data_IF_713607101977
#
_entry.id   IF_713607101977
#
_cell.length_a   1.000
_cell.length_b   1.000
_cell.length_c   1.000
_cell.angle_alpha   90.00
_cell.angle_beta   90.00
_cell.angle_gamma   90.00
#
_symmetry.space_group_name_H-M   'P 1'
#
loop_
_entity.id
_entity.type
_entity.pdbx_description
1 polymer ?
#
# COMPACT_ATOMS: atom_id res chain seq x y z
N UNK A 1 7.65 -15.49 2.09
CA UNK A 1 6.50 -14.73 2.22
C UNK A 1 7.52 -13.32 1.74
N UNK A 2 6.79 -12.55 0.57
CA UNK A 2 7.58 -11.37 0.51
C UNK A 2 5.96 -10.25 -0.01
N UNK A 3 5.92 -9.39 1.08
CA UNK A 3 5.02 -8.23 0.86
C UNK A 3 5.41 -7.14 -0.02
N UNK A 4 5.19 -6.83 -0.89
CA UNK A 4 5.25 -5.30 -1.06
C UNK A 4 4.18 -4.54 -0.75
N UNK A 5 5.14 -3.28 -0.16
CA UNK A 5 4.05 -2.38 0.22
C UNK A 5 5.02 -0.77 0.22
N UNK A 6 3.91 0.42 -0.03
CA UNK A 6 4.70 1.33 0.37
C UNK A 6 5.72 1.86 1.08
N UNK A 7 6.68 2.28 0.87
CA UNK A 7 7.36 2.39 2.28
C UNK A 7 6.69 3.37 3.66
N UNK A 8 5.65 4.70 2.98
CA UNK A 8 5.07 5.92 3.93
C UNK A 8 4.41 4.69 4.57
N UNK A 9 3.41 4.86 5.45
CA UNK A 9 2.24 4.27 6.06
C UNK A 9 2.05 2.66 5.73
N UNK A 10 1.90 2.00 5.00
CA UNK A 10 1.77 0.65 4.55
C UNK A 10 2.32 -0.63 5.38
N UNK A 11 3.76 -0.37 5.02
CA UNK A 11 4.57 -1.21 5.42
C UNK A 11 4.63 -1.12 7.01
N UNK A 12 4.42 -0.22 7.44
CA UNK A 12 4.23 0.23 9.23
C UNK A 12 2.80 -0.29 9.87
N UNK A 13 1.63 -0.44 8.58
CA UNK A 13 0.58 -0.93 9.43
C UNK A 13 0.42 -2.45 8.79
N UNK A 14 1.11 -2.87 8.12
CA UNK A 14 0.99 -4.54 7.85
C UNK A 14 1.91 -5.16 9.05
N UNK A 15 2.97 -4.47 9.11
CA UNK A 15 4.13 -4.74 10.21
C UNK A 15 3.24 -5.07 11.80
N UNK A 16 2.47 -3.95 11.64
CA UNK A 16 1.37 -3.88 13.27
C UNK A 16 0.27 -5.36 12.98
N UNK A 17 -0.20 -5.22 12.11
CA UNK A 17 -1.20 -5.92 11.59
C UNK A 17 -0.76 -7.46 12.10
N UNK A 18 0.22 -7.48 11.06
CA UNK A 18 1.01 -8.82 12.08
C UNK A 18 1.50 -9.69 13.56
N UNK A 19 2.09 -8.05 13.86
CA UNK A 19 2.54 -8.40 15.07
C UNK A 19 1.01 -8.36 16.37
N UNK A 20 0.00 -7.66 16.00
CA UNK A 20 -1.56 -8.09 16.12
C UNK A 20 -1.76 -9.56 16.65
N UNK A 21 -1.43 -10.10 15.47
CA UNK A 21 -2.14 -11.20 15.41
C UNK A 21 -1.20 -12.88 15.73
N UNK A 22 0.12 -12.25 16.22
CA UNK A 22 1.08 -12.81 16.91
C UNK A 22 2.31 -13.21 15.55
N UNK A 23 1.89 -13.09 14.53
CA UNK A 23 2.91 -12.89 13.72
C UNK A 23 4.28 -11.85 13.61
N UNK A 24 5.13 -12.47 14.33
CA UNK A 24 6.39 -11.69 14.65
C UNK A 24 7.38 -12.29 14.44
N UNK A 25 8.18 -13.30 14.41
CA UNK A 25 8.96 -14.30 13.98
C UNK A 25 9.34 -14.24 12.76
N UNK A 26 10.65 -13.98 12.98
CA UNK A 26 11.37 -13.35 11.32
C UNK A 26 10.38 -12.47 10.55
N UNK A 27 10.00 -11.30 11.09
CA UNK A 27 9.72 -10.97 9.96
C UNK A 27 10.61 -9.18 10.10
N UNK A 28 10.77 -8.87 9.11
CA UNK A 28 11.91 -8.38 8.23
C UNK A 28 11.62 -6.92 7.59
N UNK A 29 11.70 -5.96 7.70
CA UNK A 29 11.65 -4.75 7.15
C UNK A 29 12.63 -4.14 6.25
N UNK A 30 12.78 -4.00 5.34
CA UNK A 30 13.74 -3.55 4.05
C UNK A 30 13.32 -2.37 3.57
N UNK A 31 14.42 -1.62 2.82
CA UNK A 31 14.52 -0.54 1.91
C UNK A 31 13.84 0.85 2.83
N UNK A 32 13.20 2.03 1.79
CA UNK A 32 13.11 3.03 2.63
C UNK A 32 12.07 2.61 3.94
N UNK A 33 11.26 1.91 4.16
CA UNK A 33 10.24 1.65 4.88
C UNK A 33 11.26 1.58 6.51
N UNK A 34 12.65 1.72 6.14
CA UNK A 34 13.33 1.51 7.88
C UNK A 34 13.40 2.33 8.09
N UNK A 35 13.97 3.97 7.63
CA UNK A 35 13.78 4.81 7.86
C UNK A 35 12.41 5.79 8.19
N UNK A 36 11.64 5.20 7.22
CA UNK A 36 10.28 6.09 7.38
C UNK A 36 9.57 5.44 9.44
N UNK A 37 9.53 4.22 9.33
CA UNK A 37 9.77 3.74 10.74
C UNK A 37 10.52 4.21 11.32
N UNK A 38 11.72 4.71 11.81
CA UNK A 38 12.30 5.86 12.88
C UNK A 38 11.49 6.97 12.75
N UNK A 39 11.15 7.11 11.45
CA UNK A 39 10.50 8.69 11.97
C UNK A 39 9.57 8.92 12.34
N UNK A 40 8.49 7.58 12.47
CA UNK A 40 7.16 7.24 12.62
C UNK A 40 7.72 7.24 14.52
N UNK A 41 8.41 6.12 14.61
CA UNK A 41 9.27 6.20 16.41
C UNK A 41 9.76 7.40 17.20
N UNK A 42 10.21 8.59 15.77
CA UNK A 42 10.45 9.80 16.61
C UNK A 42 9.56 10.93 17.03
N UNK A 43 7.94 10.68 16.05
CA UNK A 43 7.03 11.78 15.80
C UNK A 43 5.56 11.24 16.82
N UNK A 44 5.81 10.39 18.12
CA UNK A 44 4.57 10.46 18.63
C UNK A 44 3.21 10.77 18.18
N UNK A 45 3.14 12.47 18.51
CA UNK A 45 2.32 12.88 18.22
C UNK A 45 1.11 13.03 16.83
N UNK A 46 2.29 12.35 15.69
CA UNK A 46 1.41 12.42 14.02
C UNK A 46 0.84 10.46 14.12
N UNK A 47 1.48 9.91 14.96
CA UNK A 47 0.86 8.70 15.24
C UNK A 47 -0.20 7.86 16.30
N UNK A 48 -1.47 7.63 15.06
CA UNK A 48 -2.45 7.05 15.63
C UNK A 48 -2.29 5.31 15.95
N UNK A 49 -2.26 5.10 17.55
CA UNK A 49 -1.78 3.69 17.06
C UNK A 49 -0.17 3.65 17.89
N UNK A 50 0.61 4.70 18.20
CA UNK A 50 1.92 4.55 18.39
C UNK A 50 2.35 3.79 19.22
N UNK A 51 1.72 3.01 20.18
CA UNK A 51 2.24 2.08 21.17
C UNK A 51 1.94 0.54 20.87
N UNK A 52 1.53 0.30 19.69
CA UNK A 52 0.90 -0.71 19.22
C UNK A 52 2.54 -0.52 17.91
N UNK A 53 2.89 -0.08 17.02
CA UNK A 53 4.37 0.90 16.29
C UNK A 53 5.11 0.20 17.26
N UNK A 54 5.58 1.23 18.10
CA UNK A 54 6.68 0.72 19.40
C UNK A 54 6.84 -0.77 19.75
N UNK A 55 6.31 -1.63 19.87
CA UNK A 55 6.19 -2.67 20.34
C UNK A 55 6.31 -3.42 19.45
N UNK A 56 6.01 -2.83 18.13
CA UNK A 56 6.29 -4.10 16.92
C UNK A 56 7.03 -3.88 16.46
N UNK A 57 7.99 -2.66 16.20
CA UNK A 57 9.10 -2.43 16.19
C UNK A 57 10.53 -2.91 16.86
N UNK A 58 10.28 -3.03 17.97
CA UNK A 58 11.84 -3.99 19.07
C UNK A 58 11.09 -5.35 18.48
N UNK A 59 10.10 -5.85 17.58
CA UNK A 59 10.12 -7.31 17.27
C UNK A 59 10.69 -7.58 15.75
N UNK A 60 10.69 -6.44 14.72
CA UNK A 60 10.93 -6.10 13.64
C UNK A 60 12.49 -6.28 13.75
N UNK A 61 13.29 -7.24 12.28
CA UNK A 61 14.21 -7.30 12.08
C UNK A 61 14.62 -6.27 10.88
N UNK A 62 15.54 -5.39 11.33
CA UNK A 62 15.65 -4.45 10.02
C UNK A 62 17.01 -5.02 9.10
N UNK A 63 16.66 -4.99 7.68
CA UNK A 63 18.07 -5.05 7.13
C UNK A 63 18.71 -4.18 6.98
N UNK A 64 19.86 -4.01 6.97
CA UNK A 64 20.99 -3.86 7.30
C UNK A 64 21.66 -3.37 5.74
N UNK A 65 21.78 -4.58 4.43
CA UNK A 65 22.44 -4.54 4.01
C UNK A 65 22.33 -5.93 2.98
N UNK A 66 22.69 -5.98 1.61
CA UNK A 66 23.17 -7.58 0.73
C UNK A 66 23.09 -8.68 1.97
N UNK A 67 23.79 -8.68 3.05
CA UNK A 67 23.96 -10.26 3.58
C UNK A 67 22.86 -10.36 4.59
N UNK A 68 21.68 -9.19 5.08
CA UNK A 68 20.53 -9.41 5.81
C UNK A 68 19.66 -10.19 4.47
N UNK A 69 19.58 -9.71 3.25
CA UNK A 69 18.76 -10.01 2.01
C UNK A 69 18.88 -11.02 2.00
N UNK A 70 20.34 -12.10 1.63
CA UNK A 70 20.70 -12.91 1.32
C UNK A 70 20.47 -14.11 2.15
N UNK A 71 20.30 -13.97 3.68
CA UNK A 71 20.10 -14.59 5.14
C UNK A 71 18.76 -14.31 5.11
N UNK A 72 17.50 -13.66 4.55
CA UNK A 72 16.31 -13.76 5.08
C UNK A 72 15.49 -14.92 3.69
N UNK A 73 16.15 -15.38 2.49
CA UNK A 73 16.14 -15.83 1.45
C UNK A 73 16.08 -17.27 1.63
N UNK A 74 16.88 -17.24 2.79
CA UNK A 74 17.55 -19.28 3.44
C UNK A 74 16.46 -19.58 4.07
N UNK A 75 15.64 -19.21 5.03
CA UNK A 75 14.99 -19.41 5.98
C UNK A 75 13.60 -18.55 5.67
N UNK A 76 12.71 -19.27 6.75
CA UNK A 76 10.93 -19.15 6.04
C UNK A 76 11.05 -17.75 7.19
N UNK A 77 10.73 -16.78 6.19
CA UNK A 77 10.66 -15.43 6.09
C UNK A 77 9.46 -14.58 6.27
N UNK A 78 9.52 -13.42 6.93
CA UNK A 78 8.40 -12.43 6.22
C UNK A 78 9.24 -11.37 5.83
N UNK A 79 9.25 -10.60 4.57
CA UNK A 79 9.77 -9.56 4.47
C UNK A 79 8.44 -8.31 3.69
N UNK A 80 8.53 -7.33 4.39
CA UNK A 80 8.16 -6.14 4.18
C UNK A 80 8.70 -5.24 3.69
N UNK A 81 8.85 -4.89 2.12
CA UNK A 81 9.76 -4.10 1.66
C UNK A 81 9.01 -3.01 0.31
N UNK A 82 9.16 -1.83 0.09
CA UNK A 82 8.84 -1.30 -1.50
C UNK A 82 9.42 -1.87 -2.28
N UNK A 83 9.25 -1.47 -3.83
CA UNK A 83 8.00 -0.57 -3.93
C UNK A 83 6.85 -1.63 -3.54
N UNK A 84 5.49 -0.94 -3.58
CA UNK A 84 4.27 -1.54 -3.33
C UNK A 84 4.04 -2.10 -4.42
N UNK A 85 4.18 -1.53 -5.96
CA UNK A 85 3.52 -2.08 -7.43
C UNK A 85 4.61 -2.73 -7.68
N UNK A 86 5.51 -3.48 -7.47
CA UNK A 86 6.99 -3.89 -8.09
C UNK A 86 7.67 -3.01 -9.02
N UNK A 87 7.11 -1.81 -9.23
CA UNK A 87 8.49 -0.91 -9.88
C UNK A 87 10.05 -0.83 -10.26
N UNK A 88 10.29 -1.74 -9.04
CA UNK A 88 11.34 -1.94 -8.60
C UNK A 88 11.99 -1.94 -7.14
N UNK A 89 13.16 -1.75 -6.69
CA UNK A 89 13.91 -1.79 -5.32
C UNK A 89 13.77 -3.06 -4.36
N UNK A 90 13.80 -3.08 -3.46
CA UNK A 90 13.89 -4.63 -2.34
C UNK A 90 12.99 -5.32 -2.75
N UNK A 91 11.57 -4.84 -2.60
CA UNK A 91 10.60 -5.95 -3.37
C UNK A 91 10.37 -6.74 -4.32
N UNK A 92 10.73 -6.15 -5.46
CA UNK A 92 11.15 -6.67 -6.54
C UNK A 92 12.00 -7.76 -6.87
N UNK A 93 13.43 -7.05 -5.99
CA UNK A 93 14.45 -8.67 -5.97
C UNK A 93 13.80 -9.81 -5.23
N UNK A 94 13.39 -9.60 -4.28
CA UNK A 94 12.79 -10.51 -3.49
C UNK A 94 11.84 -11.61 -4.27
N UNK A 95 10.66 -10.86 -5.10
CA UNK A 95 9.55 -11.18 -5.62
C UNK A 95 10.04 -11.90 -6.54
N UNK A 96 10.93 -11.45 -7.50
CA UNK A 96 12.04 -12.12 -8.48
C UNK A 96 12.78 -13.86 -7.94
N UNK A 97 13.25 -13.02 -6.73
CA UNK A 97 13.58 -14.68 -5.73
C UNK A 97 13.29 -15.47 -5.75
N UNK A 98 11.87 -15.32 -5.06
CA UNK A 98 10.96 -16.51 -4.69
C UNK A 98 9.83 -16.66 -6.03
N UNK A 99 9.74 -16.18 -7.23
CA UNK A 99 8.65 -16.36 -7.94
C UNK A 99 8.80 -17.85 -8.38
N UNK A 100 9.92 -18.96 -8.34
CA UNK A 100 9.93 -19.96 -8.94
C UNK A 100 9.70 -20.73 -7.81
N UNK A 101 9.79 -20.61 -6.81
CA UNK A 101 9.25 -21.24 -5.46
C UNK A 101 7.67 -21.67 -5.15
N UNK A 102 7.09 -22.57 -4.98
CA UNK A 102 5.33 -22.66 -4.60
C UNK A 102 5.33 -23.10 -3.20
N UNK A 103 6.37 -23.12 -2.17
CA UNK A 103 5.99 -22.97 -1.08
C UNK A 103 6.15 -21.33 -0.89
N UNK A 104 6.47 -20.41 -1.56
CA UNK A 104 6.46 -19.13 -1.13
C UNK A 104 5.20 -18.49 -1.51
N UNK A 105 5.17 -17.04 -1.22
CA UNK A 105 3.61 -16.32 -1.48
C UNK A 105 4.47 -14.96 -1.57
N UNK A 106 3.84 -14.28 -2.50
CA UNK A 106 3.91 -13.12 -2.84
C UNK A 106 2.26 -12.14 -2.25
N UNK A 107 2.55 -11.85 -1.47
CA UNK A 107 1.15 -11.07 -0.47
C UNK A 107 1.12 -9.49 -1.02
N UNK A 108 0.56 -9.03 -2.25
CA UNK A 108 0.50 -7.56 -2.81
C UNK A 108 -1.03 -6.87 -1.89
N UNK A 109 0.04 -5.78 -1.39
CA UNK A 109 -1.08 -5.16 -0.21
C UNK A 109 -1.18 -3.62 -1.02
N UNK A 110 -1.28 -3.24 -1.68
CA UNK A 110 -1.15 -1.79 -2.30
C UNK A 110 -2.30 -2.06 -3.30
N UNK A 111 -2.95 -1.37 -4.19
CA UNK A 111 -3.48 -0.98 -5.11
C UNK A 111 -2.42 -1.32 -6.56
N UNK A 112 -2.96 -1.79 -7.41
CA UNK A 112 -2.21 -2.21 -8.31
C UNK A 112 -2.35 -1.37 -9.69
N UNK A 113 -1.34 -0.19 -9.72
CA UNK A 113 -2.04 0.46 -11.68
C UNK A 113 -1.83 -0.59 -12.20
N UNK A 114 -2.88 -0.03 -13.36
CA UNK A 114 -2.35 -0.59 -14.95
C UNK A 114 -1.41 -0.40 -15.33
N UNK A 115 -0.63 -1.32 -15.88
CA UNK A 115 0.87 -1.17 -16.45
C UNK A 115 1.75 -1.85 -15.49
N UNK A 116 1.36 -2.03 -14.22
CA UNK A 116 3.04 -2.06 -13.33
C UNK A 116 3.43 -3.74 -13.49
N UNK A 117 4.65 -3.84 -12.52
CA UNK A 117 4.81 -5.22 -12.76
C UNK A 117 3.60 -6.27 -11.64
N UNK A 118 3.62 -5.72 -10.43
CA UNK A 118 2.24 -6.29 -9.80
C UNK A 118 1.17 -6.26 -10.22
N UNK A 119 0.31 -5.30 -11.18
CA UNK A 119 -0.73 -5.47 -11.95
C UNK A 119 -0.80 -7.00 -12.86
N UNK A 120 0.27 -6.80 -14.12
CA UNK A 120 0.80 -8.33 -14.55
C UNK A 120 0.67 -9.25 -13.54
N UNK A 121 1.58 -9.12 -12.55
CA UNK A 121 1.76 -10.76 -11.61
C UNK A 121 0.45 -11.12 -11.70
N UNK A 122 -1.00 -9.84 -11.10
CA UNK A 122 -2.10 -10.36 -10.66
C UNK A 122 -2.78 -11.06 -11.98
N UNK A 123 -2.92 -10.33 -13.23
CA UNK A 123 -3.65 -10.44 -13.97
C UNK A 123 -2.90 -12.06 -15.28
N UNK A 124 -1.60 -12.05 -15.07
CA UNK A 124 -0.98 -13.38 -16.08
C UNK A 124 -0.32 -13.93 -15.17
N UNK A 125 0.32 -14.11 -13.77
CA UNK A 125 1.22 -14.91 -12.71
C UNK A 125 2.51 -14.98 -13.63
N UNK A 126 2.50 -13.58 -14.02
CA UNK A 126 4.25 -13.47 -14.63
C UNK A 126 4.80 -12.25 -13.96
N UNK A 127 5.90 -11.85 -13.60
CA UNK A 127 6.84 -11.07 -13.34
C UNK A 127 7.93 -10.41 -14.84
N UNK A 128 7.97 -9.52 -15.37
CA UNK A 128 8.78 -9.25 -16.22
C UNK A 128 10.42 -8.78 -15.81
N UNK A 129 10.98 -8.61 -15.40
CA UNK A 129 12.31 -8.18 -14.44
C UNK A 129 13.23 -7.88 -15.80
N UNK A 130 13.49 -6.64 -15.86
CA UNK A 130 14.37 -6.50 -16.97
C UNK A 130 14.36 -6.58 -18.61
N UNK A 131 12.98 -7.37 -19.05
CA UNK A 131 11.92 -7.63 -20.20
C UNK A 131 12.37 -8.99 -20.38
N UNK A 132 12.74 -10.08 -19.29
CA UNK A 132 12.57 -11.28 -19.29
C UNK A 132 11.33 -11.83 -18.85
N UNK A 133 10.72 -12.56 -19.12
CA UNK A 133 9.52 -12.96 -18.41
C UNK A 133 9.67 -13.96 -17.59
N UNK A 134 9.37 -14.49 -15.93
CA UNK A 134 9.37 -15.61 -15.45
C UNK A 134 7.92 -15.86 -15.45
N UNK A 135 7.32 -17.04 -15.37
CA UNK A 135 5.76 -17.23 -14.89
C UNK A 135 5.73 -17.51 -12.90
N UNK A 136 5.37 -17.16 -12.63
CA UNK A 136 5.52 -17.52 -10.95
C UNK A 136 4.79 -18.35 -10.68
N UNK A 137 5.64 -19.44 -9.86
CA UNK A 137 5.10 -21.02 -8.95
C UNK A 137 4.54 -20.22 -8.04
N UNK A 138 5.02 -19.52 -7.46
CA UNK A 138 5.14 -19.17 -5.64
C UNK A 138 3.66 -18.55 -5.77
N UNK A 139 2.85 -18.51 -4.78
CA UNK A 139 1.33 -18.03 -4.29
C UNK A 139 1.30 -16.58 -4.44
N UNK A 140 0.64 -15.94 -5.34
CA UNK A 140 -0.10 -14.99 -5.74
C UNK A 140 -1.17 -14.51 -5.25
N UNK A 141 -0.92 -13.70 -4.10
CA UNK A 141 -2.25 -13.09 -3.50
C UNK A 141 -2.67 -11.64 -3.36
N UNK A 142 -3.93 -10.70 -3.41
CA UNK A 142 -3.92 -9.90 -3.10
C UNK A 142 -5.13 -9.35 -1.90
N UNK A 143 -4.38 -8.76 -1.35
CA UNK A 143 -5.41 -7.91 0.27
C UNK A 143 -5.12 -6.64 0.25
N UNK A 144 -5.81 -5.91 -0.26
CA UNK A 144 -5.81 -3.87 -0.69
C UNK A 144 -6.27 -3.56 0.79
N UNK A 145 -5.04 -2.97 1.28
CA UNK A 145 -4.95 -2.41 1.83
C UNK A 145 -5.19 -0.63 1.58
N UNK A 146 -6.02 0.10 1.81
CA UNK A 146 -6.57 1.44 1.51
C UNK A 146 -5.91 2.49 2.15
N UNK A 147 -5.48 3.49 2.16
CA UNK A 147 -5.32 4.18 3.35
C UNK A 147 -6.19 5.80 2.50
N UNK A 148 -7.35 5.12 1.44
CA UNK A 148 -8.27 6.37 0.90
C UNK A 148 -9.80 5.75 1.41
N UNK A 149 -10.49 6.79 2.08
CA UNK A 149 -11.48 6.55 2.67
C UNK A 149 -12.51 5.92 1.34
N UNK A 150 -13.35 4.91 1.49
CA UNK A 150 -14.37 4.14 0.88
C UNK A 150 -15.62 5.45 0.50
N UNK A 151 -16.62 4.88 -0.03
CA UNK A 151 -17.40 5.80 -0.58
C UNK A 151 -18.56 6.44 0.63
N UNK A 152 -18.78 5.49 1.33
CA UNK A 152 -19.83 5.43 2.39
C UNK A 152 -18.94 6.85 3.14
N UNK A 153 -17.27 6.76 3.73
CA UNK A 153 -16.55 6.83 4.71
C UNK A 153 -16.54 8.56 4.21
N UNK A 154 -16.26 8.70 2.69
CA UNK A 154 -16.64 9.84 2.12
C UNK A 154 -17.90 10.71 2.08
N UNK A 155 -19.12 10.07 2.12
CA UNK A 155 -20.02 10.50 1.83
C UNK A 155 -20.90 11.26 3.41
N UNK A 156 -20.51 10.38 4.70
CA UNK A 156 -20.50 10.80 6.14
C UNK A 156 -19.92 12.14 6.40
N UNK A 157 -18.46 11.87 5.80
CA UNK A 157 -17.32 13.25 5.89
C UNK A 157 -18.03 14.57 5.65
N UNK A 158 -18.23 14.25 4.45
CA UNK A 158 -19.18 15.73 3.04
C UNK A 158 -20.29 15.75 3.99
N UNK A 159 -21.13 14.79 4.35
CA UNK A 159 -22.68 15.13 5.44
C UNK A 159 -22.65 16.18 6.83
N UNK A 160 -21.40 15.90 7.04
CA UNK A 160 -21.09 16.74 8.16
C UNK A 160 -20.58 18.26 8.01
N UNK A 161 -20.34 18.58 6.93
CA UNK A 161 -19.87 19.85 6.89
C UNK A 161 -21.37 20.85 6.49
N UNK A 162 -20.66 22.07 7.06
CA UNK A 162 -22.29 23.12 7.07
C UNK A 162 -22.13 23.81 5.20
N UNK A 163 -23.45 23.98 4.48
CA UNK A 163 -24.07 24.01 3.62
C UNK A 163 -23.38 24.94 2.80
N UNK A 164 -22.79 25.75 3.61
CA UNK A 164 -21.70 26.80 2.59
C UNK A 164 -20.92 26.41 2.26
N UNK A 165 -20.37 26.34 0.41
CA UNK A 165 -19.53 26.03 -0.15
C UNK A 165 -19.65 25.21 -1.38
N UNK A 166 -18.54 24.88 -2.24
CA UNK A 166 -18.75 24.20 -3.43
C UNK A 166 -17.71 22.95 -2.98
N UNK A 167 -18.01 21.48 -3.23
CA UNK A 167 -17.41 20.39 -3.41
C UNK A 167 -16.75 20.22 -4.64
N UNK A 168 -15.37 19.86 -5.01
CA UNK A 168 -14.51 19.79 -5.86
C UNK A 168 -14.23 18.20 -5.87
N UNK A 169 -14.41 17.66 -6.59
CA UNK A 169 -14.17 15.89 -6.48
C UNK A 169 -13.20 15.94 -7.40
N UNK A 170 -12.22 15.22 -6.97
CA UNK A 170 -11.39 14.97 -8.02
C UNK A 170 -10.07 13.83 -7.74
N UNK A 171 -9.30 13.30 -8.33
CA UNK A 171 -7.93 12.50 -7.81
C UNK A 171 -8.93 10.73 -7.59
N UNK A 172 -10.08 10.77 -8.72
CA UNK A 172 -10.64 9.42 -9.04
C UNK A 172 -10.65 9.18 -10.56
N UNK A 173 -11.33 7.75 -10.43
CA UNK A 173 -12.23 7.57 -12.14
C UNK A 173 -13.04 8.50 -11.96
N UNK A 174 -12.93 8.99 -13.90
CA UNK A 174 -13.85 9.98 -14.08
C UNK A 174 -15.52 9.56 -13.69
N UNK A 175 -15.66 8.55 -13.55
CA UNK A 175 -16.98 7.32 -13.51
C UNK A 175 -17.41 7.55 -11.77
N UNK A 176 -16.52 7.93 -11.00
CA UNK A 176 -16.14 7.85 -9.73
C UNK A 176 -16.53 9.28 -9.29
N UNK A 177 -15.74 10.46 -9.46
CA UNK A 177 -15.96 11.44 -9.18
C UNK A 177 -17.26 12.26 -9.82
N UNK A 178 -18.05 11.84 -10.69
CA UNK A 178 -19.16 12.05 -11.16
C UNK A 178 -19.69 11.65 -10.39
N UNK A 179 -20.19 10.02 -9.85
CA UNK A 179 -21.07 10.04 -9.38
C UNK A 179 -20.65 10.59 -7.61
N UNK A 180 -19.58 10.87 -6.96
CA UNK A 180 -19.58 11.29 -5.72
C UNK A 180 -20.21 12.89 -6.10
N UNK A 181 -20.14 13.84 -6.93
CA UNK A 181 -20.45 15.02 -7.38
C UNK A 181 -21.93 14.77 -7.40
N UNK A 182 -22.49 14.11 -8.23
CA UNK A 182 -24.18 14.04 -8.47
C UNK A 182 -24.46 13.66 -6.82
N UNK A 183 -24.24 12.93 -6.51
CA UNK A 183 -24.52 12.30 -4.88
C UNK A 183 -24.72 13.68 -3.85
N UNK A 184 -23.58 14.28 -3.38
CA UNK A 184 -23.47 15.42 -2.85
C UNK A 184 -24.61 16.47 -3.45
N UNK A 185 -24.73 16.57 -4.89
CA UNK A 185 -25.53 17.53 -4.88
C UNK A 185 -27.40 17.27 -4.93
N UNK A 186 -27.23 16.15 -4.74
CA UNK A 186 -28.67 15.54 -4.33
C UNK A 186 -29.10 15.32 -3.15
N UNK A 187 -28.27 15.00 -2.25
CA UNK A 187 -28.18 14.47 -0.61
C UNK A 187 -27.53 15.34 0.45
N UNK A 188 -27.01 16.87 -0.18
CA UNK A 188 -26.52 17.92 0.70
C UNK A 188 -27.12 19.35 0.31
N UNK A 189 -26.72 20.10 1.27
CA UNK A 189 -26.55 21.52 0.76
C UNK A 189 -25.99 22.34 -0.23
N UNK A 190 -24.24 21.56 -0.40
CA UNK A 190 -23.32 21.54 -1.01
C UNK A 190 -23.70 21.87 -2.66
N UNK A 191 -23.01 22.81 -3.29
CA UNK A 191 -22.89 22.10 -5.11
C UNK A 191 -21.37 21.65 -5.02
N UNK A 192 -21.67 20.35 -6.13
CA UNK A 192 -20.85 19.99 -6.08
C UNK A 192 -20.21 19.94 -7.94
N UNK A 193 -19.11 19.74 -8.05
CA UNK A 193 -18.62 20.11 -9.57
C UNK A 193 -17.07 19.01 -9.77
N UNK A 194 -17.53 18.13 -10.56
CA UNK A 194 -16.44 17.15 -11.16
C UNK A 194 -15.51 18.21 -12.35
N UNK A 195 -14.31 18.54 -12.35
CA UNK A 195 -14.36 19.48 -13.76
C UNK A 195 -13.10 18.27 -14.50
N UNK A 196 -13.94 18.59 -16.16
CA UNK A 196 -13.75 17.66 -16.84
C UNK A 196 -12.84 18.55 -17.80
N UNK A 197 -11.38 19.05 -17.38
CA UNK A 197 -10.38 19.55 -17.79
C UNK A 197 -9.56 20.70 -17.26
N UNK A 198 -8.84 21.31 -17.51
CA UNK A 198 -7.78 22.49 -16.81
C UNK A 198 -8.55 23.63 -16.94
N UNK A 199 -9.37 23.77 -17.07
CA UNK A 199 -10.32 24.70 -17.14
C UNK A 199 -10.34 25.61 -15.75
N UNK A 200 -9.89 27.02 -15.16
CA UNK A 200 -10.41 27.36 -14.34
C UNK A 200 -11.36 27.09 -13.91
N UNK A 201 -11.84 26.72 -12.10
CA UNK A 201 -13.15 27.07 -11.87
C UNK A 201 -12.93 28.03 -10.54
N UNK A 202 -14.28 28.96 -11.25
CA UNK A 202 -14.56 30.33 -11.04
C UNK A 202 -15.39 29.90 -9.85
N UNK A 203 -15.51 30.32 -8.54
CA UNK A 203 -15.83 30.39 -7.25
C UNK A 203 -16.65 31.47 -7.07
#
# INVERSE_FOLDING_TARGET
MVVPSFAVARAQEVACILAAHGFHENVWMDGMARQLLQLYLDDEEYVDGFDLLARTSRKLRIVKGRRDRERLLEDPSVVISPAGMLKGGPAAYYAQKIAGDEASTILLVSFQAPNTPGAKLLAEGKLSPNGSEIKAAAKVVQYKLSAHAGQAELRDYISKRSDSGIAITIHGDPEACEALAAWVNANTGLKAINPSGPEPIVV
#
